data_IF_224229250131
#
_entry.id   IF_224229250131
#
_cell.length_a   1.000
_cell.length_b   1.000
_cell.length_c   1.000
_cell.angle_alpha   90.00
_cell.angle_beta   90.00
_cell.angle_gamma   90.00
#
_symmetry.space_group_name_H-M   'P 1'
#
loop_
_entity.id
_entity.type
_entity.pdbx_description
1 polymer ?
#
# COMPACT_ATOMS: atom_id res chain seq x y z
N UNK A 1 29.32 -14.51 -21.89
CA UNK A 1 27.76 -14.46 -21.16
C UNK A 1 27.55 -13.01 -20.95
N UNK A 2 26.21 -12.86 -21.55
CA UNK A 2 26.05 -11.31 -21.45
C UNK A 2 25.47 -10.88 -20.03
N UNK A 3 25.49 -10.23 -18.74
CA UNK A 3 24.62 -10.02 -18.03
C UNK A 3 23.13 -9.46 -18.26
N UNK A 4 22.43 -10.64 -17.94
CA UNK A 4 20.93 -10.26 -17.68
C UNK A 4 20.44 -8.96 -17.43
N UNK A 5 20.42 -7.64 -17.62
CA UNK A 5 19.76 -5.88 -17.14
C UNK A 5 18.55 -7.00 -16.82
N UNK A 6 18.03 -7.38 -15.47
CA UNK A 6 16.83 -7.48 -14.65
C UNK A 6 16.48 -5.95 -14.67
N UNK A 7 15.82 -5.54 -15.07
CA UNK A 7 15.67 -3.82 -14.74
C UNK A 7 14.33 -4.14 -14.10
N UNK A 8 14.61 -4.29 -12.90
CA UNK A 8 13.32 -4.51 -11.67
C UNK A 8 12.43 -3.13 -11.89
N UNK A 9 11.76 -3.21 -12.58
CA UNK A 9 10.55 -1.92 -12.78
C UNK A 9 9.83 -3.20 -11.37
N UNK A 10 9.51 -2.59 -9.92
CA UNK A 10 9.16 -3.06 -9.38
C UNK A 10 7.71 -2.00 -9.24
N UNK A 11 6.47 -2.47 -10.00
CA UNK A 11 5.46 -2.01 -10.13
C UNK A 11 4.99 -2.18 -8.81
N UNK A 12 5.01 -1.54 -7.81
CA UNK A 12 4.29 -1.75 -6.65
C UNK A 12 3.21 -0.74 -7.04
N UNK A 13 2.26 -1.68 -7.02
CA UNK A 13 0.74 -0.54 -7.10
C UNK A 13 1.05 0.00 -5.58
N UNK A 14 1.52 0.82 -5.43
CA UNK A 14 1.13 2.21 -4.24
C UNK A 14 -0.27 1.90 -3.86
N UNK A 15 -1.11 0.88 -2.56
CA UNK A 15 -2.20 1.42 -2.44
C UNK A 15 -2.44 2.72 -2.09
N UNK A 16 -2.54 3.34 -2.86
CA UNK A 16 -2.67 4.94 -3.42
C UNK A 16 -4.47 4.88 -3.26
N UNK A 17 -4.90 5.23 -2.16
CA UNK A 17 -6.54 4.93 -1.83
C UNK A 17 -7.21 5.24 -3.10
N UNK A 18 -6.31 5.44 -4.14
CA UNK A 18 -7.16 5.52 -5.78
C UNK A 18 -6.45 4.15 -6.51
N UNK A 19 -7.20 3.44 -5.99
CA UNK A 19 -7.28 2.53 -7.12
C UNK A 19 -8.21 3.04 -8.58
N UNK A 20 -7.45 3.24 -9.99
CA UNK A 20 -8.43 4.00 -10.82
C UNK A 20 -9.75 2.97 -11.24
N UNK A 21 -11.15 3.54 -10.52
CA UNK A 21 -11.78 2.50 -11.38
C UNK A 21 -12.03 3.06 -12.49
N UNK A 22 -12.20 2.39 -13.36
CA UNK A 22 -12.54 2.76 -14.48
C UNK A 22 -13.76 3.07 -15.01
N UNK A 23 -14.62 3.83 -14.94
CA UNK A 23 -16.10 3.82 -15.18
C UNK A 23 -16.10 3.00 -16.50
N UNK A 24 -16.42 1.59 -16.28
CA UNK A 24 -16.94 0.80 -17.37
C UNK A 24 -18.14 0.18 -17.27
N UNK A 25 -19.30 0.81 -18.02
CA UNK A 25 -20.75 0.05 -18.48
C UNK A 25 -21.78 -0.32 -17.06
N UNK A 26 -22.67 0.31 -16.89
CA UNK A 26 -23.96 0.16 -16.19
C UNK A 26 -24.83 -0.93 -17.27
N UNK A 27 -24.81 -1.95 -17.19
CA UNK A 27 -26.05 -2.45 -17.54
C UNK A 27 -27.37 -1.46 -17.16
N UNK A 28 -28.53 -1.18 -18.04
CA UNK A 28 -29.96 -0.40 -17.61
C UNK A 28 -30.50 -1.37 -16.68
N UNK A 29 -30.81 -0.99 -15.52
CA UNK A 29 -32.02 -1.76 -14.40
C UNK A 29 -33.28 -0.38 -14.96
N UNK A 30 -34.34 -1.51 -15.17
CA UNK A 30 -35.56 -1.07 -14.97
C UNK A 30 -35.69 -0.34 -14.00
N UNK A 31 -37.16 0.23 -14.54
CA UNK A 31 -37.88 1.28 -13.62
C UNK A 31 -39.02 0.35 -13.58
N UNK A 32 -39.71 0.33 -11.81
CA UNK A 32 -41.09 -0.68 -11.49
C UNK A 32 -41.09 -0.15 -10.32
N UNK A 33 -42.53 1.37 -10.04
CA UNK A 33 -43.09 1.37 -9.51
C UNK A 33 -43.48 1.34 -7.92
N UNK A 34 -43.76 2.59 -7.68
CA UNK A 34 -44.11 3.37 -6.08
C UNK A 34 -45.45 2.40 -6.26
N UNK A 35 -45.89 2.34 -4.90
CA UNK A 35 -46.98 1.97 -3.91
C UNK A 35 -46.88 3.28 -1.88
N UNK A 36 -47.65 3.71 -2.39
CA UNK A 36 -48.09 4.92 -1.26
C UNK A 36 -48.82 4.28 -0.13
N UNK A 37 -48.10 4.84 0.61
CA UNK A 37 -48.76 3.85 2.22
C UNK A 37 -48.66 4.89 2.94
N UNK A 38 -50.17 5.77 4.02
CA UNK A 38 -50.37 6.81 4.76
C UNK A 38 -49.43 6.39 6.46
N UNK A 39 -49.75 7.45 7.04
CA UNK A 39 -49.40 7.33 8.05
C UNK A 39 -50.26 7.08 9.35
N UNK A 40 -49.63 6.70 10.49
CA UNK A 40 -50.45 5.72 11.55
C UNK A 40 -49.69 5.63 12.82
N UNK A 41 -49.52 6.28 13.69
CA UNK A 41 -49.93 6.19 15.35
C UNK A 41 -48.26 5.92 16.34
N UNK A 42 -48.27 6.50 16.89
CA UNK A 42 -47.66 6.38 18.65
C UNK A 42 -46.26 6.15 18.62
N UNK A 43 -45.07 7.55 18.91
CA UNK A 43 -44.39 7.44 19.31
C UNK A 43 -44.44 6.77 20.93
N UNK A 44 -43.63 5.50 21.18
CA UNK A 44 -43.34 5.21 22.53
C UNK A 44 -41.85 5.58 22.58
N UNK A 45 -41.59 6.48 23.81
CA UNK A 45 -40.00 6.70 24.17
C UNK A 45 -38.97 5.78 24.37
N UNK A 46 -38.99 4.54 24.32
CA UNK A 46 -37.94 3.48 24.42
C UNK A 46 -36.75 4.48 24.30
N UNK A 47 -35.85 4.64 25.63
CA UNK A 47 -34.98 5.27 25.65
C UNK A 47 -33.68 4.06 24.87
N UNK A 48 -32.97 5.45 23.64
CA UNK A 48 -32.43 4.90 22.65
C UNK A 48 -31.05 4.30 23.24
N UNK A 49 -31.09 2.77 23.85
CA UNK A 49 -29.93 1.52 23.60
C UNK A 49 -29.18 2.53 22.22
N UNK A 50 -28.13 2.58 22.29
CA UNK A 50 -27.15 3.21 21.51
C UNK A 50 -26.84 2.42 20.90
N UNK A 51 -28.13 3.07 19.25
CA UNK A 51 -27.63 2.06 18.63
C UNK A 51 -26.33 1.22 17.78
N UNK A 52 -26.16 0.02 18.06
CA UNK A 52 -24.97 -0.65 17.71
C UNK A 52 -24.64 -0.32 15.75
N UNK A 53 -23.95 0.72 15.77
CA UNK A 53 -24.09 0.89 14.17
C UNK A 53 -23.79 -0.63 13.41
N UNK A 54 -24.19 -0.72 12.34
CA UNK A 54 -23.86 -1.66 11.41
C UNK A 54 -22.40 -1.73 11.46
N UNK A 55 -21.98 -2.96 11.56
CA UNK A 55 -20.73 -3.17 11.82
C UNK A 55 -19.62 -2.34 10.74
N UNK A 56 -20.55 -2.64 9.45
CA UNK A 56 -19.74 -1.47 8.55
C UNK A 56 -19.55 -0.34 8.54
N UNK A 57 -20.69 0.25 9.37
CA UNK A 57 -20.98 2.22 9.32
C UNK A 57 -19.81 2.34 10.06
N UNK A 58 -19.53 1.74 11.48
CA UNK A 58 -18.35 1.62 12.61
C UNK A 58 -16.94 1.45 11.77
N UNK A 59 -17.03 0.49 10.91
CA UNK A 59 -15.43 0.71 10.43
C UNK A 59 -14.98 1.35 9.70
N UNK A 60 -16.33 1.90 8.78
CA UNK A 60 -15.80 2.91 7.70
C UNK A 60 -15.28 4.80 8.85
N UNK A 61 -16.62 4.99 9.36
CA UNK A 61 -16.16 5.86 10.24
C UNK A 61 -14.86 5.72 10.97
N UNK A 62 -14.47 4.91 11.72
CA UNK A 62 -13.35 4.57 12.26
C UNK A 62 -11.76 4.86 11.12
N UNK A 63 -11.90 3.98 10.10
CA UNK A 63 -11.03 3.87 8.93
C UNK A 63 -11.01 5.67 8.57
N UNK A 64 -11.71 6.75 8.39
CA UNK A 64 -11.76 7.57 7.74
C UNK A 64 -11.43 8.95 9.10
N UNK A 65 -11.84 8.32 10.27
CA UNK A 65 -11.47 9.08 11.23
C UNK A 65 -9.54 9.12 11.41
N UNK A 66 -9.25 8.06 11.25
CA UNK A 66 -8.08 7.60 11.30
C UNK A 66 -7.25 8.20 10.36
N UNK A 67 -7.71 8.11 8.81
CA UNK A 67 -7.07 8.59 7.58
C UNK A 67 -7.24 10.11 7.34
N UNK A 68 -8.47 10.86 7.54
CA UNK A 68 -8.32 12.21 7.40
C UNK A 68 -8.42 12.76 8.66
N UNK A 69 -7.93 12.73 9.46
CA UNK A 69 -7.31 13.74 10.80
C UNK A 69 -5.97 14.83 10.72
N UNK A 70 -5.90 15.48 11.92
CA UNK A 70 -4.93 16.03 11.96
C UNK A 70 -3.43 16.03 11.32
N UNK A 71 -3.25 14.50 11.51
CA UNK A 71 -2.14 14.32 11.12
C UNK A 71 -1.75 14.61 9.01
N UNK A 72 -3.42 13.96 8.57
CA UNK A 72 -3.09 14.23 7.48
C UNK A 72 -2.95 15.40 6.98
N UNK A 73 -3.97 16.16 7.55
CA UNK A 73 -3.92 17.82 6.88
C UNK A 73 -2.81 18.64 7.16
N UNK A 74 -1.76 18.29 8.36
CA UNK A 74 -0.12 18.37 8.37
C UNK A 74 0.63 17.90 7.14
N UNK A 75 0.12 16.56 6.91
CA UNK A 75 1.01 15.85 5.68
C UNK A 75 0.61 16.63 4.44
N UNK A 76 -0.29 17.10 4.34
CA UNK A 76 -1.06 17.38 2.54
C UNK A 76 -0.01 18.62 2.85
N UNK A 77 -0.29 19.33 4.07
CA UNK A 77 0.49 20.93 3.97
C UNK A 77 2.26 20.80 3.39
N UNK A 78 2.54 19.81 4.43
CA UNK A 78 3.94 19.61 4.74
C UNK A 78 5.09 19.54 2.86
N UNK A 79 3.88 18.24 2.40
CA UNK A 79 3.65 18.32 0.93
C UNK A 79 3.49 19.15 -0.57
N UNK A 80 3.08 20.28 0.08
CA UNK A 80 2.45 21.31 -0.76
C UNK A 80 0.75 21.12 -1.45
N UNK A 81 0.26 20.21 -1.20
CA UNK A 81 -0.81 19.83 -1.46
C UNK A 81 -1.98 20.38 -0.86
N UNK A 82 -2.63 21.32 -1.30
CA UNK A 82 -3.78 21.87 -0.85
C UNK A 82 -5.11 20.70 0.22
N UNK A 83 -5.14 21.13 1.54
CA UNK A 83 -6.04 20.33 2.49
C UNK A 83 -7.79 20.63 1.99
N UNK A 84 -8.18 19.87 1.85
CA UNK A 84 -9.82 19.68 1.47
C UNK A 84 -10.48 18.75 2.69
N UNK A 85 -10.52 18.66 3.65
CA UNK A 85 -11.30 17.73 4.69
C UNK A 85 -13.06 16.95 4.33
N UNK A 86 -13.69 17.14 3.63
CA UNK A 86 -14.63 16.68 2.93
C UNK A 86 -14.16 16.21 1.69
N UNK A 87 -13.03 16.76 1.40
CA UNK A 87 -12.48 15.50 0.00
C UNK A 87 -11.91 14.51 0.56
N UNK A 88 -10.86 14.64 1.75
CA UNK A 88 -10.81 13.11 2.54
C UNK A 88 -11.40 12.32 2.66
N UNK A 89 -12.94 12.99 3.49
CA UNK A 89 -13.73 12.13 3.82
C UNK A 89 -14.27 11.31 2.89
N UNK A 90 -14.82 12.23 1.95
CA UNK A 90 -15.47 11.36 0.64
C UNK A 90 -14.15 10.21 -0.11
N UNK A 91 -13.08 10.66 -0.19
CA UNK A 91 -12.18 9.47 -0.81
C UNK A 91 -11.95 8.86 -0.11
N UNK A 92 -11.64 8.64 1.25
CA UNK A 92 -11.76 7.40 2.60
C UNK A 92 -12.69 6.38 2.93
N UNK A 93 -13.81 7.08 2.98
CA UNK A 93 -15.44 6.69 3.13
C UNK A 93 -15.62 5.75 1.11
N UNK A 94 -15.07 6.40 0.36
CA UNK A 94 -15.34 5.17 -1.08
C UNK A 94 -13.89 4.23 -0.95
N UNK A 95 -13.04 4.13 -0.43
CA UNK A 95 -11.78 3.13 -0.06
C UNK A 95 -12.80 2.06 0.67
N UNK A 96 -13.45 2.67 1.70
CA UNK A 96 -13.99 1.81 2.95
C UNK A 96 -15.12 0.60 2.11
N UNK A 97 -16.11 1.54 1.00
CA UNK A 97 -17.41 0.91 1.02
C UNK A 97 -17.08 -0.39 -0.11
N UNK A 98 -16.08 0.39 -0.94
CA UNK A 98 -14.90 -0.94 -1.95
C UNK A 98 -14.66 -1.73 -1.20
N UNK A 99 -14.03 -1.99 -0.23
CA UNK A 99 -13.65 -2.88 1.01
C UNK A 99 -14.90 -4.02 1.18
N UNK A 100 -15.59 -2.93 1.75
CA UNK A 100 -17.31 -3.75 2.10
C UNK A 100 -17.84 -4.57 1.07
N UNK A 101 -18.24 -3.78 -0.14
CA UNK A 101 -18.53 -4.36 -0.99
C UNK A 101 -17.94 -5.83 -1.63
N UNK A 102 -16.56 -6.04 -1.41
CA UNK A 102 -15.62 -6.89 -1.94
C UNK A 102 -16.47 -8.19 -0.94
N UNK A 103 -16.40 -7.98 0.62
CA UNK A 103 -16.69 -8.69 1.51
C UNK A 103 -18.38 -9.36 1.30
N UNK A 104 -19.04 -8.38 1.06
CA UNK A 104 -20.61 -8.64 0.57
C UNK A 104 -20.24 -9.40 -0.50
N UNK A 105 -19.97 -9.33 -1.68
CA UNK A 105 -19.64 -10.13 -3.19
C UNK A 105 -19.28 -11.52 -2.81
N UNK A 106 -18.50 -12.31 -1.66
CA UNK A 106 -17.58 -12.85 -1.04
C UNK A 106 -16.29 -13.03 -1.91
N UNK A 107 -15.69 -11.98 -2.21
CA UNK A 107 -14.33 -11.48 -2.79
C UNK A 107 -13.04 -11.02 -1.72
N UNK A 108 -13.56 -11.19 -0.69
CA UNK A 108 -12.74 -10.75 0.35
C UNK A 108 -13.33 -11.22 1.90
N UNK A 109 -12.57 -11.55 3.02
CA UNK A 109 -12.85 -11.11 4.21
C UNK A 109 -12.98 -10.25 4.95
N UNK A 110 -13.61 -10.30 5.97
CA UNK A 110 -13.84 -9.25 7.26
C UNK A 110 -13.35 -9.73 8.69
N UNK A 111 -12.03 -9.13 9.34
CA UNK A 111 -12.01 -9.65 10.73
C UNK A 111 -12.02 -8.00 11.57
N UNK A 112 -12.91 -7.79 12.23
CA UNK A 112 -13.36 -6.97 12.96
C UNK A 112 -12.12 -6.36 14.50
N UNK A 113 -11.56 -7.72 14.61
CA UNK A 113 -10.60 -7.40 15.80
C UNK A 113 -9.22 -6.57 15.45
N UNK A 114 -9.30 -6.98 13.41
CA UNK A 114 -8.04 -6.17 13.36
C UNK A 114 -8.27 -4.53 13.46
N UNK A 115 -9.25 -3.92 13.47
CA UNK A 115 -9.87 -2.78 13.27
C UNK A 115 -8.94 -1.88 13.63
N UNK A 116 -9.08 -1.51 15.22
CA UNK A 116 -8.07 -0.92 15.85
C UNK A 116 -6.53 -0.99 15.72
N UNK A 117 -6.01 -1.45 15.51
CA UNK A 117 -4.75 -2.19 15.07
C UNK A 117 -4.07 -1.47 13.65
N UNK A 118 -5.65 -1.79 12.72
CA UNK A 118 -5.36 -1.19 11.25
C UNK A 118 -5.49 0.54 11.24
N UNK A 119 -6.59 0.98 12.21
CA UNK A 119 -6.37 2.59 12.03
C UNK A 119 -5.39 2.79 12.62
N UNK A 120 -4.89 2.41 14.04
CA UNK A 120 -3.24 2.99 14.81
C UNK A 120 -2.21 2.92 13.55
N UNK A 121 -2.18 1.98 12.81
CA UNK A 121 -1.39 1.82 11.77
C UNK A 121 -1.30 2.87 10.69
N UNK A 122 -2.24 3.43 10.26
CA UNK A 122 -2.69 4.01 9.20
C UNK A 122 -2.28 5.47 9.84
N UNK A 123 -3.12 6.36 11.05
CA UNK A 123 -2.45 6.89 11.87
C UNK A 123 -0.93 7.37 11.89
N UNK A 124 -0.09 6.06 12.66
CA UNK A 124 1.39 6.25 12.68
C UNK A 124 1.92 6.60 11.37
N UNK A 125 1.11 5.52 10.29
CA UNK A 125 2.39 5.92 8.95
C UNK A 125 1.95 7.41 8.38
N UNK A 126 0.49 7.96 8.23
CA UNK A 126 0.24 9.23 8.06
C UNK A 126 0.81 10.87 8.79
N UNK A 127 1.59 10.42 10.40
CA UNK A 127 2.72 11.19 10.58
C UNK A 127 3.71 11.08 10.11
N UNK A 128 4.28 10.16 9.63
CA UNK A 128 5.81 10.22 9.27
C UNK A 128 5.82 11.10 7.88
N UNK A 129 4.40 11.15 7.09
CA UNK A 129 4.15 11.71 5.96
C UNK A 129 4.77 10.95 4.73
N UNK A 130 6.06 10.69 4.50
CA UNK A 130 6.80 9.54 3.61
C UNK A 130 6.92 8.51 4.58
N UNK A 131 6.99 7.33 3.86
CA UNK A 131 7.61 6.16 4.52
C UNK A 131 8.47 5.73 3.75
N UNK A 132 9.48 5.08 3.77
CA UNK A 132 10.11 3.63 3.26
C UNK A 132 9.46 2.75 3.22
N UNK A 133 10.26 1.96 2.58
CA UNK A 133 9.30 0.46 1.71
C UNK A 133 8.98 -0.45 2.87
N UNK A 134 9.67 -0.74 3.81
CA UNK A 134 9.83 -1.96 4.44
C UNK A 134 8.89 -1.55 5.90
N UNK A 135 8.94 0.06 6.46
CA UNK A 135 8.67 -0.03 7.46
C UNK A 135 6.40 0.57 6.89
N UNK A 136 6.36 0.49 5.51
CA UNK A 136 5.46 0.49 5.01
C UNK A 136 4.85 -0.79 4.63
N UNK A 137 5.24 -1.33 3.99
CA UNK A 137 4.76 -3.04 4.12
C UNK A 137 4.19 -3.55 5.32
N UNK A 138 5.42 -3.35 6.34
CA UNK A 138 5.39 -4.09 8.32
C UNK A 138 3.93 -3.43 8.77
N UNK A 139 3.71 -1.98 8.53
CA UNK A 139 2.25 -1.06 8.85
C UNK A 139 1.35 -1.88 8.15
N UNK A 140 1.30 -1.68 7.00
CA UNK A 140 0.36 -2.03 6.09
C UNK A 140 -0.24 -3.57 6.27
N UNK A 141 1.21 -4.44 6.31
CA UNK A 141 0.43 -5.94 6.87
C UNK A 141 -0.87 -6.10 7.63
N UNK A 142 -1.29 -5.47 8.78
CA UNK A 142 -1.78 -5.15 9.80
C UNK A 142 -3.15 -4.95 9.15
N UNK A 143 -3.42 -4.07 8.40
CA UNK A 143 -4.27 -3.65 7.46
C UNK A 143 -5.25 -4.61 6.43
N UNK A 144 -3.99 -5.23 5.83
CA UNK A 144 -4.14 -6.12 4.84
C UNK A 144 -5.02 -7.71 5.82
N UNK A 145 -5.32 -7.41 7.14
CA UNK A 145 -5.76 -8.43 7.53
C UNK A 145 -7.19 -7.97 8.21
N UNK A 146 -7.80 -7.05 7.87
CA UNK A 146 -8.64 -6.35 8.35
C UNK A 146 -9.87 -6.57 7.08
N UNK A 147 -9.37 -6.21 5.82
CA UNK A 147 -9.85 -6.90 4.77
C UNK A 147 -8.75 -7.48 4.02
N UNK A 148 -9.35 -8.84 4.02
CA UNK A 148 -8.32 -10.09 3.15
C UNK A 148 -9.00 -10.32 2.11
N UNK A 149 -8.23 -10.53 0.83
CA UNK A 149 -8.61 -11.11 -0.31
C UNK A 149 -8.75 -12.57 -0.30
N UNK A 150 -10.06 -12.87 -1.34
CA UNK A 150 -9.91 -14.74 -1.33
C UNK A 150 -8.54 -15.62 -2.44
N UNK A 151 -8.23 -14.67 -3.27
CA UNK A 151 -7.52 -15.27 -4.36
C UNK A 151 -5.81 -15.37 -3.95
N UNK A 152 -5.52 -16.71 -3.67
CA UNK A 152 -4.27 -17.00 -3.73
C UNK A 152 -2.75 -15.90 -4.17
N UNK A 153 -2.03 -15.85 -3.58
CA UNK A 153 -0.75 -15.60 -4.81
C UNK A 153 -0.38 -16.03 -5.99
N UNK A 154 -0.67 -15.62 -7.00
CA UNK A 154 -0.62 -15.99 -7.95
C UNK A 154 -1.35 -16.03 -9.12
N UNK A 155 -2.77 -16.28 -8.49
CA UNK A 155 -4.59 -16.17 -8.90
C UNK A 155 -4.40 -14.88 -10.21
N UNK A 156 -5.17 -15.20 -11.06
CA UNK A 156 -5.75 -13.74 -12.12
C UNK A 156 -6.45 -12.86 -10.98
N UNK A 157 -6.16 -11.22 -11.09
CA UNK A 157 -6.90 -10.50 -10.61
C UNK A 157 -7.38 -9.28 -11.23
N UNK A 158 -8.38 -8.89 -10.50
CA UNK A 158 -8.80 -7.59 -11.67
C UNK A 158 -8.55 -6.52 -10.92
N UNK A 159 -8.68 -6.56 -9.41
CA UNK A 159 -8.44 -5.48 -8.30
C UNK A 159 -7.55 -6.09 -7.10
N UNK A 160 -6.92 -5.30 -6.39
CA UNK A 160 -6.05 -5.86 -5.29
C UNK A 160 -7.02 -6.21 -3.76
N UNK A 161 -8.24 -5.77 -3.87
CA UNK A 161 -8.93 -6.37 -2.77
C UNK A 161 -9.46 -7.52 -2.84
N UNK A 162 -8.99 -8.58 -3.94
CA UNK A 162 -9.35 -9.57 -4.46
C UNK A 162 -8.38 -10.78 -3.85
N UNK A 163 -7.12 -10.15 -3.88
CA UNK A 163 -6.21 -11.06 -3.60
C UNK A 163 -5.54 -11.04 -1.60
N UNK A 164 -5.54 -12.17 -1.62
CA UNK A 164 -4.92 -12.62 -0.09
C UNK A 164 -3.85 -12.37 0.31
N UNK A 165 -3.85 -11.96 1.39
CA UNK A 165 -2.30 -11.53 1.80
C UNK A 165 -2.56 -12.53 3.35
N UNK A 166 -1.24 -13.11 2.81
CA UNK A 166 -0.87 -14.27 4.97
C UNK A 166 -0.66 -13.36 6.15
N UNK A 167 -0.98 -13.61 6.87
CA UNK A 167 -0.35 -13.10 8.05
C UNK A 167 0.46 -12.65 8.44
N UNK A 168 1.13 -11.14 8.08
CA UNK A 168 2.45 -10.61 7.99
C UNK A 168 3.19 -10.15 6.83
N UNK A 169 1.72 -10.19 5.93
CA UNK A 169 2.33 -9.58 4.20
C UNK A 169 0.89 -8.82 3.45
N UNK A 170 1.64 -7.86 3.28
CA UNK A 170 0.50 -7.03 1.79
C UNK A 170 0.05 -7.22 0.60
N UNK A 171 -0.97 -7.87 0.52
CA UNK A 171 -1.33 -8.19 -1.04
C UNK A 171 -1.42 -7.14 -1.92
N UNK A 172 -1.10 -7.50 -3.56
CA UNK A 172 -1.85 -6.18 -4.64
C UNK A 172 -1.93 -6.92 -5.74
N UNK A 173 -2.83 -6.43 -6.57
CA UNK A 173 -3.13 -6.89 -8.00
C UNK A 173 -2.17 -6.72 -9.10
N UNK A 174 -1.30 -7.10 -9.04
CA UNK A 174 0.44 -6.90 -10.34
C UNK A 174 -0.58 -5.88 -11.56
N UNK A 175 -0.42 -5.22 -12.08
CA UNK A 175 -1.53 -4.63 -13.27
C UNK A 175 -0.69 -4.77 -14.62
N UNK A 176 0.10 -5.51 -14.42
CA UNK A 176 1.28 -5.94 -15.75
C UNK A 176 0.49 -7.41 -16.12
N UNK A 177 1.12 -8.20 -14.79
CA UNK A 177 0.83 -9.39 -14.62
C UNK A 177 -0.88 -10.08 -14.74
N UNK A 178 -1.25 -8.65 -13.98
CA UNK A 178 -2.70 -8.94 -13.82
C UNK A 178 -2.77 -10.44 -12.55
N UNK A 179 -1.86 -10.57 -12.00
CA UNK A 179 -1.68 -11.31 -10.94
C UNK A 179 -1.55 -11.02 -9.52
N UNK A 180 -2.35 -11.97 -8.33
CA UNK A 180 -2.26 -11.38 -6.86
C UNK A 180 -0.52 -11.62 -7.07
N UNK A 181 0.02 -10.80 -6.33
CA UNK A 181 1.24 -10.65 -5.70
C UNK A 181 1.16 -10.65 -4.12
N UNK A 182 2.44 -11.19 -2.80
CA UNK A 182 2.73 -10.38 -1.69
C UNK A 182 4.24 -10.24 -1.60
N UNK A 183 3.50 -8.99 -0.45
CA UNK A 183 4.97 -8.35 -0.07
C UNK A 183 4.94 -8.88 1.22
N UNK A 184 6.69 -9.35 2.01
CA UNK A 184 6.68 -9.90 3.14
C UNK A 184 8.04 -8.78 3.48
N UNK A 185 7.87 -9.09 4.93
CA UNK A 185 9.37 -8.64 5.43
C UNK A 185 9.94 -9.93 6.14
N UNK A 186 11.37 -9.97 5.71
CA UNK A 186 12.04 -11.22 6.52
C UNK A 186 12.99 -10.81 7.12
N UNK A 187 13.40 -11.25 8.47
CA UNK A 187 14.52 -11.38 9.03
C UNK A 187 16.16 -11.84 8.58
N UNK A 188 16.60 -11.40 9.27
CA UNK A 188 18.55 -11.91 8.96
C UNK A 188 18.22 -13.65 8.85
N UNK A 189 19.10 -13.95 7.77
CA UNK A 189 19.20 -15.46 7.41
C UNK A 189 17.94 -15.93 6.50
N UNK A 190 17.11 -15.63 6.59
CA UNK A 190 15.70 -15.52 6.11
C UNK A 190 15.77 -15.86 4.69
N UNK A 191 15.08 -16.55 3.90
CA UNK A 191 14.93 -16.73 2.26
C UNK A 191 14.16 -15.58 1.50
N UNK A 192 15.03 -14.70 0.88
CA UNK A 192 14.45 -13.46 0.63
C UNK A 192 14.14 -13.49 -1.16
N UNK A 193 13.64 -12.94 -1.30
CA UNK A 193 13.73 -12.39 -3.14
C UNK A 193 12.38 -11.40 -3.92
N UNK A 194 12.80 -10.92 -5.30
CA UNK A 194 12.16 -10.00 -5.71
C UNK A 194 11.07 -10.66 -6.93
N UNK A 195 11.26 -11.51 -7.17
CA UNK A 195 10.45 -12.26 -7.91
C UNK A 195 9.47 -12.93 -7.60
N UNK A 196 8.07 -13.74 -8.77
CA UNK A 196 7.10 -14.46 -8.26
C UNK A 196 6.30 -13.60 -7.19
N UNK A 197 5.05 -14.79 -7.36
CA UNK A 197 3.99 -14.34 -6.39
C UNK A 197 4.12 -13.81 -5.06
N UNK A 198 5.09 -14.51 -4.43
CA UNK A 198 5.27 -14.04 -3.12
C UNK A 198 7.05 -13.76 -2.66
N UNK A 199 6.95 -12.31 -2.98
CA UNK A 199 8.10 -11.03 -2.69
C UNK A 199 8.06 -11.03 -1.32
N UNK A 200 9.62 -11.41 -0.91
CA UNK A 200 10.36 -11.39 0.15
C UNK A 200 11.69 -10.53 0.37
N UNK A 201 11.00 -9.24 1.28
CA UNK A 201 12.16 -8.42 1.73
C UNK A 201 12.78 -8.71 3.01
N UNK A 202 13.81 -8.48 2.76
CA UNK A 202 14.63 -8.12 4.22
C UNK A 202 14.39 -7.17 4.99
N UNK A 203 14.75 -7.15 6.17
CA UNK A 203 14.43 -6.27 7.30
C UNK A 203 15.39 -4.71 6.91
N UNK A 204 15.07 -3.87 7.34
CA UNK A 204 15.69 -2.79 7.64
C UNK A 204 17.48 -3.15 8.28
N UNK A 205 18.46 -2.73 7.14
CA UNK A 205 19.86 -2.67 8.11
C UNK A 205 20.02 -4.37 7.19
N UNK A 206 19.52 -5.23 6.64
CA UNK A 206 19.74 -5.67 5.61
C UNK A 206 19.19 -5.73 4.19
N UNK A 207 19.71 -6.83 3.56
CA UNK A 207 19.75 -6.73 1.77
C UNK A 207 20.20 -8.26 1.39
N UNK A 208 19.23 -8.37 0.38
CA UNK A 208 18.94 -9.60 -0.45
C UNK A 208 20.04 -10.20 -1.02
N UNK A 209 21.33 -11.22 -0.45
CA UNK A 209 21.94 -11.85 -1.58
C UNK A 209 21.83 -13.07 -2.39
N UNK A 210 21.67 -12.55 -3.30
CA UNK A 210 21.49 -13.71 -4.82
C UNK A 210 22.69 -14.20 -5.09
N UNK A 211 23.58 -14.12 -4.42
CA UNK A 211 24.87 -14.82 -5.18
C UNK A 211 25.08 -15.87 -4.78
N UNK A 212 24.71 -16.13 -3.84
CA UNK A 212 24.58 -17.69 -3.26
C UNK A 212 23.30 -18.62 -4.24
N UNK A 213 23.32 -19.99 -3.94
CA UNK A 213 22.82 -20.91 -4.32
C UNK A 213 21.41 -20.83 -3.63
N UNK A 214 21.16 -20.38 -2.55
CA UNK A 214 19.88 -19.86 -2.02
C UNK A 214 19.86 -18.48 -1.42
N UNK A 215 19.00 -17.47 -2.01
CA UNK A 215 19.15 -16.26 -1.56
C UNK A 215 18.65 -16.08 -0.11
N UNK A 216 19.65 -15.52 0.64
CA UNK A 216 19.24 -15.19 2.12
C UNK A 216 19.08 -13.18 2.41
N UNK A 217 18.49 -12.83 3.22
CA UNK A 217 18.82 -11.86 3.92
C UNK A 217 20.18 -11.16 4.84
N UNK A 218 21.17 -10.47 4.27
CA UNK A 218 22.72 -10.59 4.93
C UNK A 218 22.47 -9.11 5.68
N UNK A 219 23.39 -8.55 6.26
CA UNK A 219 23.72 -7.25 6.87
C UNK A 219 24.02 -6.59 5.64
N UNK A 220 23.30 -5.71 5.60
CA UNK A 220 24.08 -4.13 4.89
C UNK A 220 25.43 -3.65 4.82
N UNK A 221 26.37 -3.84 3.76
CA UNK A 221 27.44 -3.11 4.00
C UNK A 221 27.24 -1.60 4.92
N UNK A 222 28.64 -0.93 5.30
CA UNK A 222 28.08 -0.14 5.83
C UNK A 222 28.80 1.62 4.97
N UNK A 223 28.59 2.29 5.35
CA UNK A 223 29.17 3.50 4.83
C UNK A 223 30.15 3.72 4.45
N UNK A 224 31.09 3.76 3.34
CA UNK A 224 32.31 3.45 2.89
C UNK A 224 33.24 2.32 2.49
N UNK A 225 32.35 1.19 2.93
CA UNK A 225 32.70 -0.31 2.92
C UNK A 225 32.52 -0.56 1.38
N UNK A 226 33.92 -1.43 1.36
CA UNK A 226 34.59 -2.05 -0.25
C UNK A 226 32.77 -2.52 -0.86
N UNK A 227 32.71 -2.34 -1.77
CA UNK A 227 31.47 -3.11 -2.67
C UNK A 227 31.66 -3.44 -3.77
N UNK A 228 30.71 -3.85 -4.68
CA UNK A 228 31.03 -4.44 -5.87
C UNK A 228 29.91 -4.07 -6.77
N UNK A 229 29.94 -2.99 -8.18
CA UNK A 229 29.43 -3.64 -8.90
C UNK A 229 28.45 -4.66 -9.63
N UNK A 230 29.11 -5.89 -9.34
CA UNK A 230 27.76 -6.91 -8.99
C UNK A 230 27.03 -7.67 -8.44
N UNK A 231 27.61 -6.78 -7.02
CA UNK A 231 26.44 -6.92 -5.79
C UNK A 231 26.09 -5.44 -5.09
N UNK A 232 25.55 -4.56 -6.08
CA UNK A 232 25.66 -3.30 -5.31
C UNK A 232 24.78 -2.85 -4.31
N UNK A 233 23.57 -4.36 -4.65
CA UNK A 233 22.80 -4.44 -3.17
C UNK A 233 23.37 -4.40 -2.00
N UNK A 234 24.42 -4.72 -1.78
CA UNK A 234 24.90 -5.53 -0.83
C UNK A 234 25.02 -3.93 0.45
N UNK A 235 24.85 -2.86 -0.04
CA UNK A 235 25.16 -1.22 0.20
C UNK A 235 23.46 -0.98 0.85
N UNK A 236 22.57 -1.38 0.76
CA UNK A 236 21.27 -1.53 1.32
C UNK A 236 20.42 -1.12 0.77
N UNK A 237 18.90 -0.79 0.66
CA UNK A 237 17.94 0.10 0.34
C UNK A 237 18.17 1.27 -0.09
N UNK A 238 18.66 2.13 0.62
CA UNK A 238 19.27 3.47 0.70
C UNK A 238 20.27 3.96 -0.05
N UNK A 239 21.18 3.07 -0.67
CA UNK A 239 22.28 3.08 -0.70
C UNK A 239 22.94 2.52 -1.71
N UNK A 240 23.75 2.75 -2.73
CA UNK A 240 24.51 2.48 -3.81
C UNK A 240 26.30 2.28 -3.82
N UNK A 241 26.44 1.50 -4.98
CA UNK A 241 27.77 1.41 -4.85
C UNK A 241 28.39 2.41 -5.51
N UNK A 242 29.38 3.07 -5.20
CA UNK A 242 30.07 4.03 -5.94
C UNK A 242 31.33 3.77 -5.93
N UNK A 243 32.08 3.83 -7.04
CA UNK A 243 33.51 3.12 -6.93
C UNK A 243 33.98 2.68 -5.84
N UNK A 244 33.81 1.41 -6.19
CA UNK A 244 33.81 0.09 -5.79
C UNK A 244 33.17 0.41 -3.74
N UNK A 245 32.66 1.23 -3.41
CA UNK A 245 32.31 1.93 -1.91
C UNK A 245 30.71 2.42 -1.75
N UNK A 246 30.48 1.45 -0.87
CA UNK A 246 29.15 2.13 -0.41
C UNK A 246 28.74 3.44 -0.15
N UNK A 247 27.58 4.00 -0.66
CA UNK A 247 27.65 5.54 -0.27
C UNK A 247 26.07 5.85 -0.69
N UNK A 248 25.50 6.61 0.28
CA UNK A 248 24.15 7.13 -0.10
C UNK A 248 23.68 6.94 -1.27
N UNK A 249 22.58 6.34 -1.78
CA UNK A 249 21.93 6.67 -3.50
C UNK A 249 21.16 8.28 -3.29
N UNK A 250 21.53 8.94 -4.82
CA UNK A 250 20.74 10.15 -5.21
C UNK A 250 19.28 10.02 -4.94
N UNK A 251 18.56 11.05 -4.08
CA UNK A 251 17.45 11.24 -3.19
C UNK A 251 16.44 11.45 -4.80
N UNK A 252 14.70 11.39 -4.06
CA UNK A 252 14.24 11.93 -5.46
C UNK A 252 14.10 13.04 -5.92
N UNK A 253 14.30 13.04 -7.26
CA UNK A 253 14.26 14.44 -7.98
C UNK A 253 15.72 14.29 -8.70
N UNK A 254 16.64 14.10 -8.38
CA UNK A 254 17.83 14.15 -8.41
C UNK A 254 18.39 13.69 -9.93
N UNK A 255 19.29 14.18 -10.04
CA UNK A 255 19.50 13.62 -12.12
C UNK A 255 19.89 12.51 -11.99
N UNK A 256 19.84 11.26 -12.71
CA UNK A 256 20.19 10.08 -12.69
C UNK A 256 20.50 9.73 -14.53
N UNK A 257 21.90 9.21 -14.44
CA UNK A 257 21.94 8.44 -15.90
C UNK A 257 21.29 6.82 -15.83
N UNK A 258 21.49 6.36 -14.97
CA UNK A 258 21.32 4.57 -14.05
C UNK A 258 20.14 4.45 -13.44
N UNK A 259 19.60 3.45 -12.86
CA UNK A 259 18.79 3.21 -11.77
C UNK A 259 19.43 2.94 -10.73
N UNK A 260 20.28 2.41 -10.99
CA UNK A 260 21.28 2.15 -9.68
C UNK A 260 22.14 3.15 -8.81
N UNK A 261 22.52 4.61 -9.13
CA UNK A 261 22.56 5.64 -9.01
C UNK A 261 21.39 6.22 -7.77
N UNK A 262 20.32 5.60 -7.84
CA UNK A 262 19.02 6.10 -7.37
C UNK A 262 19.34 5.44 -5.91
N UNK A 263 18.59 6.17 -4.94
CA UNK A 263 18.47 5.39 -3.44
C UNK A 263 17.07 4.66 -3.97
N UNK A 264 16.11 4.78 -5.11
CA UNK A 264 14.97 4.24 -5.73
C UNK A 264 15.30 2.43 -6.11
N UNK A 265 16.63 2.98 -6.63
CA UNK A 265 16.79 2.02 -7.93
C UNK A 265 15.90 2.09 -8.57
N UNK A 266 15.48 3.21 -9.51
CA UNK A 266 14.59 3.28 -10.40
C UNK A 266 14.99 5.32 -10.63
N UNK A 267 15.81 4.92 -12.09
CA UNK A 267 15.83 6.09 -12.95
C UNK A 267 15.08 6.56 -14.00
N UNK A 268 13.94 7.13 -13.36
CA UNK A 268 12.92 7.17 -15.00
C UNK A 268 12.85 8.37 -15.69
N UNK A 269 12.85 8.77 -16.24
CA UNK A 269 13.37 9.87 -17.66
C UNK A 269 14.76 11.04 -17.38
N UNK A 270 15.23 10.05 -16.53
CA UNK A 270 16.14 11.27 -16.17
C UNK A 270 16.83 11.76 -14.82
N UNK A 271 15.84 11.07 -13.90
CA UNK A 271 15.52 11.34 -12.49
C UNK A 271 15.65 10.23 -11.61
N UNK A 272 15.78 10.40 -10.66
CA UNK A 272 15.52 9.35 -9.43
C UNK A 272 14.10 9.60 -9.33
N UNK A 273 13.52 8.51 -8.87
CA UNK A 273 12.40 8.05 -7.95
C UNK A 273 12.43 8.54 -6.78
N UNK A 274 11.83 8.70 -5.79
CA UNK A 274 11.35 8.48 -4.02
C UNK A 274 11.50 7.33 -4.16
N UNK A 275 12.54 7.27 -2.76
CA UNK A 275 12.08 5.78 -2.20
C UNK A 275 10.87 6.13 -1.31
N UNK A 276 10.51 7.46 -0.62
CA UNK A 276 9.59 7.55 0.50
C UNK A 276 8.65 7.58 -0.34
N UNK A 277 7.76 6.76 0.49
CA UNK A 277 6.26 6.75 -0.27
C UNK A 277 5.07 7.79 0.27
N UNK A 278 4.77 8.52 -0.35
CA UNK A 278 4.07 9.50 0.45
C UNK A 278 2.97 8.78 0.80
N UNK A 279 2.37 9.38 1.90
CA UNK A 279 1.35 8.50 2.74
C UNK A 279 -0.03 9.17 2.72
N UNK A 280 0.05 10.12 1.90
CA UNK A 280 -1.36 11.27 1.25
C UNK A 280 -0.89 11.41 -0.14
N UNK A 281 -2.37 11.53 -0.81
CA UNK A 281 -1.83 12.00 -2.00
C UNK A 281 -3.22 12.78 -2.01
N UNK A 282 -3.01 13.86 -3.66
CA UNK A 282 -3.96 14.37 -4.08
C UNK A 282 -5.39 14.24 -3.94
N UNK A 283 -5.20 13.09 -4.35
CA UNK A 283 -7.27 12.34 -4.21
C UNK A 283 -7.45 11.89 -2.59
N UNK A 284 -6.49 11.57 -1.40
CA UNK A 284 -6.80 11.64 -0.26
C UNK A 284 -6.97 13.66 0.56
N UNK A 285 -6.06 14.01 -0.05
CA UNK A 285 -5.61 15.37 0.37
C UNK A 285 -7.09 16.24 0.16
N UNK A 286 -7.76 16.03 -1.58
CA UNK A 286 -8.76 17.22 -1.88
C UNK A 286 -9.71 16.31 -2.33
N UNK A 287 -10.14 14.87 -2.16
CA UNK A 287 -10.98 14.21 -2.78
C UNK A 287 -11.41 14.42 -4.68
N UNK A 288 -9.79 14.90 -5.04
CA UNK A 288 -9.92 14.85 -6.32
C UNK A 288 -10.09 13.11 -7.05
N UNK A 289 -10.76 13.05 -7.61
CA UNK A 289 -10.73 11.98 -8.83
C UNK A 289 -9.30 12.22 -9.57
N UNK A 290 -8.14 10.99 -9.53
CA UNK A 290 -7.08 11.12 -10.22
C UNK A 290 -7.32 10.40 -11.35
#
# INVERSE_FOLDING_TARGET
MKPLHVVLAVALGVVACGSKVDPGSEPAVADSGATDVSPGDTATEVASDAAVLPTEERTCKRLVDAMCGAASEACCRTLGIAWAAGGCREAATAYCSTRIDAVTLGRATYDDSKLEDCARSWTSMITTCQQEFVPYVKASAICAQLFNGTKEPGAACASSVECNAPVGSVAYCDQTAKRCRTSTVVPEGAQCNFTGSRLRYCEDGFYCDLTGATSACRKELAPGAACSSSNYIACGYSSTCVDDKCATGLGGGEPCTESRECSSWTCAAGTCNSVLYPMVDKSLCNGGTS
#
